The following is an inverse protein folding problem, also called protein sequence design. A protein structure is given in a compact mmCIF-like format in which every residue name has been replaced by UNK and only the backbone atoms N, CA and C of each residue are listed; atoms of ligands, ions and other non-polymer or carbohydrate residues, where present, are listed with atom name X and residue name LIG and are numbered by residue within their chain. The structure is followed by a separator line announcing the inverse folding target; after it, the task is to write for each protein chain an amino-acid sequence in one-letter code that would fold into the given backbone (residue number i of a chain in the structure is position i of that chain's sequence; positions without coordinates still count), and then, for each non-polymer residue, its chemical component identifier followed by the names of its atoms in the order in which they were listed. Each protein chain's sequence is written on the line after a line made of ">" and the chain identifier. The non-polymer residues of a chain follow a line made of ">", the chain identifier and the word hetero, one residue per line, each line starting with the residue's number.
data_IF_588908553840
#
_entry.id   IF_588908553840
#
_cell.length_a   1.000
_cell.length_b   1.000
_cell.length_c   1.000
_cell.angle_alpha   90.00
_cell.angle_beta   90.00
_cell.angle_gamma   90.00
#
_symmetry.space_group_name_H-M   'P 1'
#
loop_
_entity.id
_entity.type
_entity.pdbx_description
1 polymer ?
#
# COMPACT_ATOMS: atom_id res chain seq x y z
N UNK A 1 -2.44 -8.39 5.08
CA UNK A 1 -2.44 -9.46 6.18
C UNK A 1 -4.49 -9.77 6.00
N UNK A 2 -5.28 -8.88 6.34
CA UNK A 2 -6.71 -8.43 6.33
C UNK A 2 -7.13 -9.61 5.32
N UNK A 3 -6.51 -9.16 4.15
CA UNK A 3 -7.00 -9.85 2.84
C UNK A 3 -6.84 -10.85 2.66
N UNK A 4 -5.45 -11.86 3.53
CA UNK A 4 -4.94 -13.05 3.26
C UNK A 4 -5.99 -13.65 4.56
N UNK A 5 -6.32 -13.24 5.22
CA UNK A 5 -7.12 -13.78 6.60
C UNK A 5 -8.79 -13.75 5.37
N UNK A 6 -9.23 -13.12 4.85
CA UNK A 6 -10.34 -13.58 4.25
C UNK A 6 -10.48 -14.26 3.09
N UNK A 7 -9.61 -14.37 2.55
CA UNK A 7 -8.72 -15.25 1.95
C UNK A 7 -8.76 -16.75 2.08
N UNK A 8 -8.86 -17.07 3.17
CA UNK A 8 -8.41 -18.50 4.23
C UNK A 8 -7.05 -18.37 4.63
N UNK A 9 -5.79 -18.16 3.84
CA UNK A 9 -4.39 -18.42 3.77
C UNK A 9 -4.38 -18.40 5.81
N UNK A 10 -4.93 -17.33 6.16
CA UNK A 10 -5.15 -17.12 8.06
C UNK A 10 -6.06 -17.22 8.37
N UNK A 11 -6.07 -17.81 9.86
CA UNK A 11 -6.99 -17.24 10.86
C UNK A 11 -6.81 -15.78 11.46
N UNK A 12 -8.45 -15.24 12.12
CA UNK A 12 -8.06 -13.46 12.64
C UNK A 12 -7.12 -13.51 13.37
N UNK A 13 -6.74 -14.51 13.79
CA UNK A 13 -5.82 -14.61 15.01
C UNK A 13 -4.38 -14.35 14.94
N UNK A 14 -4.30 -15.14 13.89
CA UNK A 14 -2.52 -15.23 12.98
C UNK A 14 -2.94 -14.07 12.40
N UNK A 15 -3.50 -13.63 11.65
CA UNK A 15 -3.50 -12.08 10.92
C UNK A 15 -2.98 -11.11 12.20
N UNK A 16 -3.91 -11.12 12.90
CA UNK A 16 -3.45 -10.00 14.03
C UNK A 16 -2.38 -10.03 14.74
N UNK A 17 -1.83 -11.43 15.42
CA UNK A 17 -0.54 -11.37 15.60
C UNK A 17 0.65 -11.23 14.65
N UNK A 18 0.56 -11.65 13.22
CA UNK A 18 1.30 -11.43 12.38
C UNK A 18 1.51 -9.51 11.91
N UNK A 19 -0.07 -9.52 12.14
CA UNK A 19 0.29 -7.41 11.59
C UNK A 19 0.98 -6.77 13.28
N UNK A 20 0.25 -7.31 13.96
CA UNK A 20 1.22 -6.75 15.36
C UNK A 20 2.54 -7.08 15.13
N UNK A 21 3.27 -8.03 14.81
CA UNK A 21 4.59 -8.39 14.70
C UNK A 21 5.11 -7.52 13.55
N UNK A 22 4.74 -7.32 12.47
CA UNK A 22 5.21 -6.20 11.55
C UNK A 22 5.17 -5.06 11.46
N UNK A 23 4.49 -4.74 12.42
CA UNK A 23 4.22 -2.99 13.46
C UNK A 23 5.22 -2.78 13.68
N UNK A 24 5.45 -3.54 14.47
CA UNK A 24 7.15 -4.14 15.88
C UNK A 24 8.21 -4.21 15.00
N UNK A 25 8.18 -4.81 14.14
CA UNK A 25 9.36 -4.88 13.31
C UNK A 25 9.46 -3.75 12.48
N UNK A 26 8.96 -3.08 11.77
CA UNK A 26 8.72 -2.09 11.45
C UNK A 26 9.66 -0.62 11.84
N UNK A 27 8.61 -0.44 13.15
CA UNK A 27 9.71 0.85 14.03
C UNK A 27 10.41 0.55 14.73
N UNK A 28 11.46 -1.00 15.33
CA UNK A 28 12.58 -0.97 14.99
C UNK A 28 13.66 -0.83 14.10
N UNK A 29 13.11 -1.29 12.94
CA UNK A 29 13.77 -1.17 11.70
C UNK A 29 14.12 0.69 11.58
N UNK A 30 12.94 1.23 11.96
CA UNK A 30 13.11 2.61 11.84
C UNK A 30 13.99 3.81 13.05
N UNK A 31 14.27 2.68 13.69
CA UNK A 31 14.56 3.41 15.19
C UNK A 31 16.31 4.17 14.57
N UNK A 32 16.57 5.32 15.12
CA UNK A 32 17.94 6.20 14.73
C UNK A 32 18.16 6.56 12.95
N UNK A 33 16.98 6.21 12.43
CA UNK A 33 17.03 6.89 11.19
C UNK A 33 15.75 8.18 11.14
N UNK A 34 17.13 8.99 10.61
CA UNK A 34 16.41 10.36 10.56
C UNK A 34 15.22 10.38 9.01
N UNK A 35 14.61 10.30 9.10
CA UNK A 35 13.64 9.94 7.71
C UNK A 35 12.09 11.03 7.38
N UNK A 36 11.85 10.40 6.53
CA UNK A 36 10.24 11.44 5.69
C UNK A 36 9.44 11.12 5.01
N UNK A 37 8.60 11.20 5.06
CA UNK A 37 7.91 10.80 3.69
C UNK A 37 6.78 12.11 3.06
N UNK A 38 6.78 12.69 2.04
CA UNK A 38 6.19 13.45 1.04
C UNK A 38 5.04 13.07 -0.36
N UNK A 39 4.12 13.51 0.21
CA UNK A 39 3.19 13.30 -0.74
C UNK A 39 3.13 14.43 -1.89
N UNK A 40 3.48 13.85 -3.35
CA UNK A 40 3.65 14.49 -4.58
C UNK A 40 2.35 14.66 -4.84
N UNK A 41 1.59 15.81 -5.70
CA UNK A 41 0.52 15.96 -6.19
C UNK A 41 0.83 16.29 -7.91
N UNK A 42 0.28 15.50 -8.92
CA UNK A 42 0.13 15.71 -10.09
C UNK A 42 1.44 16.08 -10.53
N UNK A 43 2.63 15.03 -10.28
CA UNK A 43 3.64 14.94 -11.36
C UNK A 43 3.46 13.21 -11.84
N UNK A 44 4.29 13.26 -12.76
CA UNK A 44 4.19 11.78 -13.54
C UNK A 44 5.27 11.34 -12.87
N UNK A 45 5.04 9.73 -13.30
CA UNK A 45 6.20 8.60 -12.07
C UNK A 45 7.15 8.64 -12.86
N UNK A 46 7.68 8.49 -14.22
CA UNK A 46 8.83 8.72 -14.37
C UNK A 46 9.57 10.42 -13.96
N UNK A 47 9.20 11.26 -14.39
CA UNK A 47 9.28 12.69 -13.89
C UNK A 47 9.76 12.53 -12.28
N UNK A 48 8.82 11.92 -11.40
CA UNK A 48 9.33 12.03 -9.88
C UNK A 48 10.38 11.03 -9.54
N UNK A 49 10.55 9.33 -10.17
CA UNK A 49 11.17 8.34 -10.62
C UNK A 49 12.89 9.34 -10.73
N UNK A 50 13.24 10.27 -11.80
CA UNK A 50 14.12 10.92 -12.02
C UNK A 50 14.54 11.97 -11.07
N UNK A 51 13.45 12.70 -10.27
CA UNK A 51 13.87 13.20 -9.32
C UNK A 51 14.28 12.60 -8.24
N UNK A 52 13.73 11.60 -7.52
CA UNK A 52 14.53 10.49 -6.88
C UNK A 52 15.77 9.77 -7.05
N UNK A 53 16.22 9.72 -8.17
CA UNK A 53 17.81 8.97 -8.54
C UNK A 53 18.52 10.70 -8.53
N UNK A 54 18.12 11.88 -8.83
CA UNK A 54 19.40 13.02 -8.63
C UNK A 54 19.60 13.34 -7.06
N UNK A 55 18.41 13.16 -6.15
CA UNK A 55 18.29 13.72 -4.76
C UNK A 55 19.37 11.86 -4.18
N UNK A 56 19.11 10.98 -4.39
CA UNK A 56 20.07 9.42 -4.00
C UNK A 56 21.29 9.79 -3.33
N UNK A 57 21.77 11.11 -4.36
CA UNK A 57 23.31 11.46 -3.72
C UNK A 57 23.38 11.85 -2.42
N UNK A 58 22.30 12.29 -1.48
CA UNK A 58 22.10 12.68 -0.33
C UNK A 58 21.39 11.69 0.74
N UNK A 59 21.14 10.40 -0.22
CA UNK A 59 20.78 9.18 1.20
C UNK A 59 19.73 8.32 0.14
N UNK A 60 18.99 7.50 1.14
CA UNK A 60 18.05 6.74 0.36
C UNK A 60 16.81 7.62 -0.25
N UNK A 61 15.70 7.52 -0.91
CA UNK A 61 14.62 8.31 -1.27
C UNK A 61 14.54 7.69 -2.38
N UNK A 62 13.32 6.94 -2.38
CA UNK A 62 11.84 6.54 -3.65
C UNK A 62 10.62 6.61 -3.66
N UNK A 63 10.12 6.14 -4.62
CA UNK A 63 9.08 6.04 -4.42
C UNK A 63 8.24 5.22 -3.89
N UNK A 64 7.70 5.47 -2.72
CA UNK A 64 7.35 4.41 -1.99
C UNK A 64 5.36 4.26 -2.19
N UNK A 65 4.82 4.95 -2.61
CA UNK A 65 3.48 4.82 -2.92
C UNK A 65 2.95 4.87 -4.22
N UNK A 66 2.23 4.29 -5.16
CA UNK A 66 1.27 4.66 -6.27
C UNK A 66 0.07 4.55 -5.87
N UNK A 67 -0.27 6.01 -5.14
CA UNK A 67 -2.00 5.96 -4.52
C UNK A 67 -3.18 5.58 -5.62
N UNK A 68 -2.66 6.76 -6.48
CA UNK A 68 -3.92 7.27 -7.68
C UNK A 68 -3.36 7.98 -8.98
N UNK A 69 -3.71 7.97 -9.86
CA UNK A 69 -3.48 9.17 -11.07
C UNK A 69 -3.48 10.55 -9.91
N UNK A 70 -1.99 10.87 -10.42
CA UNK A 70 -1.44 12.73 -10.01
C UNK A 70 -1.16 12.81 -8.37
N UNK A 71 -1.20 10.92 -7.22
CA UNK A 71 -0.99 10.74 -6.08
C UNK A 71 0.03 9.94 -5.59
N UNK A 72 1.39 10.39 -5.77
CA UNK A 72 2.76 9.76 -5.25
C UNK A 72 3.16 9.98 -3.81
N UNK A 73 3.69 9.21 -3.14
CA UNK A 73 4.21 9.23 -2.07
C UNK A 73 5.66 9.23 -2.04
N UNK A 74 7.02 9.91 -1.69
CA UNK A 74 8.18 9.61 -1.68
C UNK A 74 8.90 9.16 -0.40
N UNK A 75 9.58 8.83 0.16
CA UNK A 75 9.75 8.22 1.11
C UNK A 75 11.14 8.03 1.30
N UNK A 76 12.35 7.81 2.61
CA UNK A 76 13.38 7.51 2.45
C UNK A 76 13.90 8.48 3.52
N UNK A 77 15.41 9.03 3.90
CA UNK A 77 16.05 9.49 4.56
C UNK A 77 15.74 11.43 4.37
N UNK A 78 15.79 11.77 5.40
CA UNK A 78 15.09 13.14 5.37
C UNK A 78 15.81 13.97 4.29
N UNK A 79 16.98 14.16 4.50
CA UNK A 79 17.72 15.43 3.50
C UNK A 79 17.59 14.94 2.05
N UNK A 80 17.31 13.52 1.60
CA UNK A 80 17.21 13.01 0.15
C UNK A 80 15.57 13.28 -0.24
N UNK A 81 14.77 12.74 0.94
CA UNK A 81 13.12 13.76 0.34
C UNK A 81 12.98 15.19 0.50
N UNK A 82 13.53 15.90 0.91
CA UNK A 82 13.38 16.89 0.88
C UNK A 82 14.06 17.52 -0.16
N UNK A 83 14.90 17.01 -0.45
CA UNK A 83 15.85 17.51 -2.38
C UNK A 83 15.26 16.59 -3.02
N UNK A 84 14.18 15.33 -3.01
CA UNK A 84 13.28 15.16 -4.09
C UNK A 84 12.52 15.73 -4.02
N UNK A 85 11.10 16.23 -2.89
CA UNK A 85 10.51 17.40 -3.21
C UNK A 85 10.96 18.69 -3.68
N UNK A 86 11.42 19.19 -3.46
CA UNK A 86 12.14 20.49 -4.31
C UNK A 86 12.66 20.39 -5.49
N UNK A 87 13.01 19.24 -5.89
CA UNK A 87 13.41 18.91 -7.78
C UNK A 87 11.60 18.33 -7.98
N UNK A 88 11.11 17.56 -7.26
CA UNK A 88 9.89 18.04 -7.72
C UNK A 88 8.67 19.02 -8.26
N UNK A 89 9.11 19.62 -7.46
CA UNK A 89 8.55 21.10 -7.36
C UNK A 89 9.09 21.59 -8.66
N UNK A 90 10.38 21.74 -9.00
CA UNK A 90 10.59 22.47 -9.90
C UNK A 90 10.36 21.35 -11.48
N UNK A 91 10.05 20.23 -11.30
CA UNK A 91 9.73 19.81 -12.08
C UNK A 91 8.29 19.51 -12.55
N UNK A 92 7.28 20.50 -11.88
CA UNK A 92 5.87 20.71 -12.00
C UNK A 92 5.34 20.21 -11.17
N UNK A 93 5.29 19.33 -10.02
CA UNK A 93 4.42 18.99 -9.48
C UNK A 93 3.93 20.20 -8.39
N UNK A 94 2.26 19.89 -8.28
CA UNK A 94 1.06 21.02 -7.80
C UNK A 94 1.75 21.09 -6.70
N UNK A 95 1.78 19.93 -5.64
CA UNK A 95 2.50 20.34 -4.35
C UNK A 95 2.98 19.16 -3.73
N UNK A 96 3.69 19.46 -2.78
CA UNK A 96 4.84 18.32 -1.84
C UNK A 96 4.46 18.17 -0.88
N UNK A 97 3.94 17.58 0.05
CA UNK A 97 2.95 17.38 1.20
C UNK A 97 3.67 16.80 1.67
N UNK A 98 4.69 17.16 3.31
CA UNK A 98 5.06 16.21 4.11
C UNK A 98 4.05 15.44 4.97
N UNK A 99 4.12 14.27 4.73
CA UNK A 99 3.25 13.61 6.21
C UNK A 99 3.80 13.09 7.55
N UNK A 100 3.39 13.29 8.14
CA UNK A 100 3.73 13.15 9.80
C UNK A 100 4.00 11.17 10.21
N UNK A 101 4.85 10.98 9.88
CA UNK A 101 5.20 9.52 9.85
C UNK A 101 5.96 9.31 11.06
N UNK A 102 6.50 8.01 11.17
CA UNK A 102 7.31 7.47 12.40
C UNK A 102 8.60 6.65 11.62
N UNK A 103 8.43 6.33 10.02
CA UNK A 103 9.83 5.51 9.83
C UNK A 103 9.51 5.73 8.43
N UNK A 104 10.44 5.53 7.58
CA UNK A 104 10.88 5.52 6.01
C UNK A 104 10.13 4.28 5.21
N UNK A 105 8.82 4.09 5.49
CA UNK A 105 7.84 2.78 5.02
C UNK A 105 7.48 2.57 3.59
N UNK A 106 7.64 1.30 3.45
CA UNK A 106 7.86 1.12 1.97
C UNK A 106 8.95 1.40 1.06
N UNK A 107 10.28 1.65 2.02
CA UNK A 107 11.22 1.99 1.44
C UNK A 107 12.76 0.83 1.37
N UNK A 108 13.70 0.54 0.90
CA UNK A 108 14.98 -0.52 0.98
C UNK A 108 14.98 -0.30 2.50
N UNK A 109 15.01 0.94 3.21
CA UNK A 109 15.29 1.06 4.64
C UNK A 109 14.32 0.21 5.68
N UNK A 110 13.23 -0.45 5.23
CA UNK A 110 12.72 -1.21 5.98
C UNK A 110 13.28 -2.62 5.86
N UNK A 111 14.45 -2.83 5.21
CA UNK A 111 14.92 -4.23 4.92
C UNK A 111 14.96 -5.24 6.40
N UNK A 112 15.77 -4.76 7.07
CA UNK A 112 15.93 -5.11 8.71
C UNK A 112 14.50 -5.62 8.90
N UNK A 113 12.83 -5.22 9.01
CA UNK A 113 11.46 -5.36 8.92
C UNK A 113 11.05 -6.79 7.69
N UNK A 114 11.66 -6.69 6.75
CA UNK A 114 12.36 -7.85 5.98
C UNK A 114 12.43 -8.69 6.62
N UNK A 115 13.77 -9.31 6.94
CA UNK A 115 14.35 -9.97 7.76
C UNK A 115 13.81 -10.70 8.89
N UNK A 116 13.50 -10.09 9.48
CA UNK A 116 12.38 -10.01 10.68
C UNK A 116 11.45 -10.74 10.26
N UNK A 117 10.67 -10.43 9.17
CA UNK A 117 9.14 -10.97 9.39
C UNK A 117 9.30 -12.61 8.56
N UNK A 118 10.60 -12.41 7.19
CA UNK A 118 11.16 -13.69 6.73
C UNK A 118 11.63 -14.44 7.96
N UNK A 119 11.94 -14.48 9.22
CA UNK A 119 12.48 -15.49 10.14
C UNK A 119 10.84 -15.77 11.04
N UNK A 120 10.15 -14.73 11.35
CA UNK A 120 8.79 -15.18 11.98
C UNK A 120 8.04 -16.29 11.01
N UNK A 121 7.95 -15.97 9.72
CA UNK A 121 7.16 -16.91 8.64
C UNK A 121 7.58 -17.94 8.46
N UNK A 122 9.30 -18.36 9.19
CA UNK A 122 9.58 -20.16 8.91
C UNK A 122 9.28 -20.74 9.62
N UNK A 123 8.12 -20.60 10.54
CA UNK A 123 7.59 -21.22 11.76
C UNK A 123 5.96 -20.73 11.29
N UNK A 124 5.76 -20.53 10.65
CA UNK A 124 3.90 -19.63 10.42
C UNK A 124 3.20 -21.12 9.47
N UNK A 125 2.10 -21.34 9.68
CA UNK A 125 1.38 -22.20 8.56
C UNK A 125 0.77 -21.24 7.76
N UNK A 126 1.22 -21.16 6.01
CA UNK A 126 0.23 -21.01 5.28
C UNK A 126 -1.32 -21.38 4.62
N UNK A 127 -2.30 -20.98 4.73
CA UNK A 127 -3.31 -21.83 4.25
C UNK A 127 -3.25 -21.89 2.78
N UNK A 128 -4.13 -22.28 2.10
CA UNK A 128 -4.67 -22.07 0.27
C UNK A 128 -5.12 -20.91 0.75
N UNK A 129 -4.93 -20.12 -0.39
CA UNK A 129 -6.04 -19.34 -1.23
C UNK A 129 -7.01 -19.41 -1.61
N UNK A 130 -8.46 -19.58 -1.13
CA UNK A 130 -9.30 -19.85 -1.89
C UNK A 130 -10.08 -18.98 -2.67
N UNK A 131 -9.91 -16.96 -2.00
CA UNK A 131 -10.19 -15.70 -2.96
C UNK A 131 -9.08 -15.31 -3.75
N UNK A 132 -8.53 -15.09 -4.84
CA UNK A 132 -7.52 -13.93 -5.09
C UNK A 132 -7.25 -12.97 -4.42
N UNK A 133 -6.14 -12.50 -4.21
CA UNK A 133 -5.45 -11.71 -3.63
C UNK A 133 -4.36 -10.94 -4.50
N UNK A 134 -5.14 -9.51 -4.72
CA UNK A 134 -3.57 -8.41 -5.40
C UNK A 134 -2.65 -8.46 -4.15
N UNK A 135 -1.77 -8.27 -4.35
CA UNK A 135 -0.41 -7.77 -3.60
C UNK A 135 -0.25 -6.78 -4.18
N UNK A 136 -0.17 -6.01 -3.20
CA UNK A 136 0.75 -4.31 -3.40
C UNK A 136 1.63 -4.33 -3.65
N UNK A 137 2.33 -4.77 -3.35
CA UNK A 137 4.06 -4.90 -4.15
C UNK A 137 4.35 -5.60 -5.54
N UNK A 138 3.04 -5.88 -6.11
CA UNK A 138 3.11 -6.20 -7.45
C UNK A 138 1.82 -5.26 -8.13
N UNK A 139 0.86 -5.42 -7.75
CA UNK A 139 -0.06 -4.22 -8.10
C UNK A 139 -0.88 -5.31 -9.06
N UNK A 140 -0.60 -6.47 -8.67
CA UNK A 140 -1.54 -7.43 -9.38
C UNK A 140 -2.00 -8.86 -8.25
N UNK A 141 -1.88 -10.01 -9.46
CA UNK A 141 -2.09 -11.28 -8.40
C UNK A 141 -0.72 -12.08 -8.27
N UNK A 142 -0.44 -12.22 -7.76
CA UNK A 142 0.80 -13.22 -7.58
C UNK A 142 0.86 -14.46 -8.77
N UNK A 143 1.91 -15.15 -9.28
CA UNK A 143 2.44 -15.67 -9.93
C UNK A 143 2.36 -17.43 -9.36
N UNK A 144 2.34 -18.42 -10.08
CA UNK A 144 2.62 -19.62 -9.46
C UNK A 144 3.69 -20.06 -8.42
N UNK A 145 4.27 -19.53 -9.26
CA UNK A 145 6.36 -19.58 -8.49
C UNK A 145 6.19 -18.80 -7.51
N UNK A 146 5.42 -17.22 -7.63
CA UNK A 146 5.54 -16.65 -6.13
C UNK A 146 4.97 -16.89 -4.71
N UNK A 147 5.80 -17.33 -3.61
CA UNK A 147 5.13 -17.57 -1.95
C UNK A 147 4.48 -16.74 -1.47
N UNK A 148 3.18 -16.86 -0.64
CA UNK A 148 3.10 -15.35 0.16
C UNK A 148 3.98 -15.22 1.32
N UNK A 149 4.52 -16.15 1.32
CA UNK A 149 5.87 -15.35 2.89
C UNK A 149 7.22 -14.45 2.18
N UNK A 150 7.36 -14.76 0.94
CA UNK A 150 8.21 -14.34 0.22
C UNK A 150 7.50 -12.80 -0.27
N UNK A 151 6.57 -12.66 -0.48
CA UNK A 151 5.50 -11.22 -0.96
C UNK A 151 5.15 -10.48 0.05
N UNK A 152 4.94 -10.65 1.51
CA UNK A 152 4.68 -10.30 2.93
C UNK A 152 6.20 -9.76 3.11
N UNK A 153 7.16 -10.32 2.90
CA UNK A 153 8.24 -10.15 3.50
C UNK A 153 8.91 -9.07 2.25
N UNK A 154 8.85 -9.07 1.21
CA UNK A 154 9.07 -7.85 -0.02
C UNK A 154 8.30 -6.76 0.12
N UNK A 155 6.35 -6.61 1.03
CA UNK A 155 5.62 -6.04 0.82
C UNK A 155 6.42 -4.94 1.74
N UNK A 156 7.34 -5.06 2.78
CA UNK A 156 7.85 -3.95 4.00
C UNK A 156 8.79 -3.20 3.45
N UNK A 157 9.39 -3.67 2.46
CA UNK A 157 10.69 -2.91 2.15
C UNK A 157 10.21 -2.86 0.51
N UNK A 158 9.34 -2.62 -0.07
CA UNK A 158 8.86 -2.23 -1.36
C UNK A 158 7.81 -1.24 -1.53
N UNK A 159 7.60 -0.85 -2.82
CA UNK A 159 6.58 0.28 -3.09
C UNK A 159 5.25 -0.76 -2.98
N UNK A 160 4.36 0.43 -2.51
CA UNK A 160 2.79 -0.11 -2.74
C UNK A 160 1.90 0.63 -4.31
N UNK A 161 1.68 -0.96 -5.20
CA UNK A 161 1.20 0.09 -6.38
C UNK A 161 -0.32 -0.50 -6.14
N UNK A 162 -1.24 0.64 -5.21
CA UNK A 162 -2.26 0.80 -5.37
C UNK A 162 -2.95 1.36 -6.68
N UNK A 163 -2.65 1.84 -7.27
CA UNK A 163 -2.80 2.43 -8.86
C UNK A 163 -3.11 1.03 -9.64
N UNK A 164 -2.37 0.46 -10.12
CA UNK A 164 -1.94 -0.83 -10.69
C UNK A 164 -2.51 -1.65 -10.35
N UNK A 165 -2.88 -1.67 -8.70
CA UNK A 165 -3.99 -2.35 -8.36
C UNK A 165 -5.30 -2.81 -8.71
N UNK A 166 -6.01 -1.44 -8.65
CA UNK A 166 -7.07 -0.85 -9.10
C UNK A 166 -7.26 -1.04 -10.10
N UNK A 167 -6.01 -0.16 -10.99
CA UNK A 167 -6.37 -0.69 -12.84
C UNK A 167 -6.65 -2.47 -13.04
N UNK A 168 -5.92 -3.20 -12.65
CA UNK A 168 -5.89 -4.54 -12.32
C UNK A 168 -7.88 -5.09 -12.32
N UNK A 169 -8.15 -4.28 -11.47
CA UNK A 169 -9.54 -4.57 -10.31
C UNK A 169 -10.60 -4.16 -11.70
N UNK A 170 -9.87 -3.02 -12.63
CA UNK A 170 -10.78 -2.67 -13.64
C UNK A 170 -10.88 -3.62 -15.10
N UNK A 171 -9.61 -4.52 -15.23
CA UNK A 171 -9.65 -5.13 -15.88
C UNK A 171 -10.32 -6.55 -15.75
N UNK A 172 -9.94 -6.68 -14.88
CA UNK A 172 -10.99 -8.19 -14.45
C UNK A 172 -12.11 -7.66 -14.35
N UNK A 173 -13.26 -7.34 -14.77
CA UNK A 173 -14.02 -6.24 -14.85
C UNK A 173 -14.69 -6.61 -13.72
N UNK A 174 -14.41 -5.59 -11.82
CA UNK A 174 -14.87 -5.16 -11.25
C UNK A 174 -15.67 -4.28 -10.99
N UNK A 175 -16.79 -4.58 -10.45
CA UNK A 175 -17.99 -3.31 -10.79
C UNK A 175 -18.36 -2.59 -9.69
N UNK A 176 -18.40 -3.55 -8.31
CA UNK A 176 -18.19 -3.10 -7.12
C UNK A 176 -17.20 -3.60 -6.02
N UNK A 177 -16.78 -2.31 -5.08
CA UNK A 177 -15.71 -2.11 -4.65
C UNK A 177 -16.23 -1.98 -2.89
N UNK A 178 -16.04 -2.61 -2.22
CA UNK A 178 -16.19 -2.72 -0.97
C UNK A 178 -14.97 -2.17 0.06
N UNK A 179 -14.76 -0.50 0.43
CA UNK A 179 -14.01 -0.70 1.64
C UNK A 179 -14.01 -0.89 2.85
N UNK A 180 -13.46 -1.99 3.40
CA UNK A 180 -13.94 -1.99 4.94
C UNK A 180 -12.89 -1.63 6.05
N UNK A 181 -13.23 -0.82 6.91
CA UNK A 181 -12.21 -0.36 7.47
C UNK A 181 -12.46 1.21 8.25
N UNK A 182 -11.54 2.07 9.35
CA UNK A 182 -11.57 3.69 9.47
C UNK A 182 -11.67 4.09 7.81
N UNK A 183 -12.16 4.83 8.14
CA UNK A 183 -11.94 6.27 6.75
C UNK A 183 -12.34 5.75 5.43
N UNK A 184 -12.24 6.76 4.41
CA UNK A 184 -12.46 6.28 2.58
C UNK A 184 -12.09 6.94 1.51
N UNK A 185 -10.13 6.56 2.34
CA UNK A 185 -8.98 6.70 1.71
C UNK A 185 -9.18 5.60 0.58
N UNK A 186 -9.28 4.73 0.32
CA UNK A 186 -9.17 3.69 -0.76
C UNK A 186 -10.54 4.04 -1.51
N UNK A 187 -11.33 4.36 -1.48
CA UNK A 187 -12.94 4.80 -2.28
C UNK A 187 -12.31 6.12 -3.10
N UNK A 188 -11.69 7.10 -2.02
CA UNK A 188 -11.40 7.83 -3.23
C UNK A 188 -10.04 8.14 -3.89
N UNK A 189 -9.27 7.18 -4.23
CA UNK A 189 -8.66 6.61 -4.91
C UNK A 189 -9.08 5.47 -5.89
N UNK A 190 -10.08 4.73 -5.66
CA UNK A 190 -11.17 3.83 -6.47
C UNK A 190 -11.59 5.50 -7.34
N UNK A 191 -12.12 5.93 -7.06
CA UNK A 191 -12.72 7.14 -7.74
C UNK A 191 -11.88 7.97 -8.93
N UNK A 192 -11.12 7.95 -8.34
CA UNK A 192 -10.06 8.49 -8.99
C UNK A 192 -9.28 7.95 -10.18
N UNK A 193 -9.25 6.45 -10.14
CA UNK A 193 -8.68 5.51 -11.01
C UNK A 193 -9.52 4.92 -11.89
N UNK A 194 -10.73 4.39 -10.96
CA UNK A 194 -11.64 3.39 -12.04
C UNK A 194 -13.00 4.37 -12.32
N UNK A 195 -13.19 5.69 -12.02
CA UNK A 195 -14.37 6.88 -12.50
C UNK A 195 -15.26 6.62 -11.59
N UNK A 196 -16.54 6.67 -12.29
CA UNK A 196 -18.18 6.69 -12.06
C UNK A 196 -18.59 5.51 -12.29
N UNK A 197 -18.03 4.30 -12.89
CA UNK A 197 -18.67 3.29 -14.12
C UNK A 197 -18.47 2.01 -13.09
N UNK A 198 -17.45 2.26 -12.10
CA UNK A 198 -17.64 1.17 -10.39
C UNK A 198 -17.67 1.69 -9.33
N UNK A 199 -18.80 0.87 -8.83
CA UNK A 199 -19.95 1.44 -7.60
C UNK A 199 -19.07 1.23 -6.39
N UNK A 200 -18.80 2.32 -5.60
CA UNK A 200 -17.85 1.86 -4.35
C UNK A 200 -18.42 2.30 -3.25
N UNK A 201 -18.44 1.48 -2.02
CA UNK A 201 -19.25 1.71 -0.53
C UNK A 201 -17.81 1.83 0.17
N UNK A 202 -18.02 2.46 1.25
CA UNK A 202 -17.00 1.99 2.10
C UNK A 202 -17.91 1.94 4.05
N UNK A 203 -17.22 1.24 4.39
CA UNK A 203 -17.95 0.60 5.78
C UNK A 203 -17.11 0.66 6.87
N UNK A 204 -17.44 1.57 7.80
CA UNK A 204 -16.43 1.16 9.06
C UNK A 204 -17.09 1.17 10.68
N UNK A 205 -18.55 1.19 10.84
CA UNK A 205 -19.37 0.77 11.71
C UNK A 205 -20.20 -0.33 11.58
N UNK A 206 -20.76 -1.02 12.30
CA UNK A 206 -21.86 -2.37 12.21
C UNK A 206 -22.45 -1.54 11.64
N UNK A 207 -23.30 -0.57 12.15
CA UNK A 207 -24.42 0.16 11.22
C UNK A 207 -24.39 0.66 9.98
N UNK A 208 -23.75 1.13 9.73
CA UNK A 208 -22.80 1.22 7.97
C UNK A 208 -22.72 -0.24 7.09
N UNK A 209 -22.21 -1.61 8.07
CA UNK A 209 -22.36 -2.76 7.51
C UNK A 209 -23.75 -3.20 7.20
N UNK A 210 -24.85 -3.35 8.19
CA UNK A 210 -25.89 -3.68 8.30
C UNK A 210 -26.71 -2.68 6.34
N UNK A 211 -26.87 -1.41 6.97
CA UNK A 211 -27.15 -0.51 5.80
C UNK A 211 -26.73 -1.26 4.44
N UNK A 212 -25.61 -1.22 4.16
CA UNK A 212 -24.70 -1.82 3.04
C UNK A 212 -25.86 -3.02 2.74
N UNK A 213 -25.62 -4.31 3.42
CA UNK A 213 -25.96 -5.79 3.51
C UNK A 213 -27.46 -5.39 2.96
N UNK A 214 -28.11 -4.54 3.82
CA UNK A 214 -29.86 -4.32 3.47
C UNK A 214 -29.72 -3.75 1.86
N UNK A 215 -28.63 -2.90 1.31
CA UNK A 215 -29.16 -2.11 0.12
C UNK A 215 -28.61 -3.24 -0.87
N UNK A 216 -27.98 -4.15 -0.69
CA UNK A 216 -26.55 -5.23 -1.68
C UNK A 216 -28.03 -6.18 -1.69
N UNK A 217 -28.95 -6.65 -1.03
CA UNK A 217 -29.95 -7.90 -1.05
C UNK A 217 -30.78 -6.97 -1.75
N UNK A 218 -31.05 -5.69 -1.95
CA UNK A 218 -32.75 -5.10 -2.53
C UNK A 218 -31.97 -4.60 -3.60
N UNK A 219 -31.15 -4.77 -3.99
CA UNK A 219 -30.59 -4.55 -5.70
C UNK A 219 -30.21 -5.73 -6.68
N UNK A 220 -29.59 -6.94 -5.30
CA UNK A 220 -30.16 -8.33 -6.20
C UNK A 220 -31.49 -8.93 -5.91
N UNK A 221 -32.81 -8.65 -5.76
CA UNK A 221 -33.82 -8.97 -5.95
C UNK A 221 -34.68 -9.09 -6.82
#
# INVERSE_FOLDING_TARGET
>A
YSALEAAGVFTAKQAVELAAFRGKAMADAAKGIECGMTAVMNLDRDALAKCCEEASALGCVQICNYNCPGQLVIGGEKAAVEKAAELAKAAGARRCIPLKVSGPFHTKLMHPAGDALAERFASEHFGEMETPVLFNCLGHEKADSDSIPALLEKQVQSSVYMEDTLRRLGELGVTDILEVGPGKALSGFVKKTLGADVHCAAVETAEELEAFLTSWKEAQA
#
